data_IF_190079607364
#
_entry.id   IF_190079607364
#
_cell.length_a   1.000
_cell.length_b   1.000
_cell.length_c   1.000
_cell.angle_alpha   90.00
_cell.angle_beta   90.00
_cell.angle_gamma   90.00
#
_symmetry.space_group_name_H-M   'P 1'
#
loop_
_entity.id
_entity.type
_entity.pdbx_description
1 polymer ?
#
# COMPACT_ATOMS: atom_id res chain seq x y z
N UNK A 1 14.38 -30.05 -9.67
CA UNK A 1 14.30 -28.70 -11.10
C UNK A 1 12.42 -28.17 -10.74
N UNK A 2 11.98 -28.60 -10.38
CA UNK A 2 10.24 -28.32 -10.50
C UNK A 2 10.19 -27.36 -9.02
N UNK A 3 10.48 -27.77 -8.27
CA UNK A 3 9.90 -27.22 -7.23
C UNK A 3 10.68 -25.31 -7.34
N UNK A 4 12.03 -24.94 -8.24
CA UNK A 4 12.29 -23.66 -7.79
C UNK A 4 11.59 -22.64 -8.89
N UNK A 5 10.55 -23.13 -9.87
CA UNK A 5 10.17 -22.70 -10.80
C UNK A 5 8.68 -22.34 -10.38
N UNK A 6 8.19 -23.51 -9.43
CA UNK A 6 7.00 -22.96 -8.41
C UNK A 6 7.03 -21.89 -7.08
N UNK A 7 7.90 -21.81 -6.48
CA UNK A 7 8.79 -20.57 -5.64
C UNK A 7 8.66 -19.26 -6.43
N UNK A 8 9.39 -19.29 -7.52
CA UNK A 8 10.33 -18.61 -8.03
C UNK A 8 8.61 -17.49 -8.93
N UNK A 9 7.59 -18.52 -9.47
CA UNK A 9 5.94 -17.65 -9.37
C UNK A 9 5.45 -17.16 -8.30
N UNK A 10 5.09 -17.65 -7.79
CA UNK A 10 4.46 -17.55 -6.09
C UNK A 10 5.19 -16.21 -5.91
N UNK A 11 6.52 -16.02 -5.71
CA UNK A 11 7.55 -14.59 -5.42
C UNK A 11 7.12 -13.74 -6.01
N UNK A 12 6.85 -13.83 -7.26
CA UNK A 12 6.65 -12.92 -8.54
C UNK A 12 5.43 -12.61 -8.16
N UNK A 13 3.89 -13.03 -7.68
CA UNK A 13 3.30 -12.84 -8.04
C UNK A 13 2.96 -12.22 -6.35
N UNK A 14 3.62 -12.49 -5.55
CA UNK A 14 3.35 -11.79 -4.44
C UNK A 14 3.89 -10.54 -4.43
N UNK A 15 5.15 -10.00 -5.04
CA UNK A 15 6.19 -8.76 -5.26
C UNK A 15 4.65 -7.97 -6.05
N UNK A 16 3.90 -8.65 -7.02
CA UNK A 16 3.54 -7.42 -7.81
C UNK A 16 2.26 -7.24 -7.04
N UNK A 17 1.73 -8.15 -6.55
CA UNK A 17 0.25 -7.51 -5.28
C UNK A 17 0.80 -6.58 -4.58
N UNK A 18 1.83 -7.07 -4.00
CA UNK A 18 2.58 -5.42 -2.75
C UNK A 18 2.48 -4.51 -3.33
N UNK A 19 3.14 -4.02 -4.88
CA UNK A 19 3.41 -2.96 -5.83
C UNK A 19 1.79 -2.60 -5.80
N UNK A 20 1.24 -3.28 -5.92
CA UNK A 20 0.04 -2.46 -6.16
C UNK A 20 -0.73 -2.08 -5.12
N UNK A 21 -1.19 -2.83 -4.20
CA UNK A 21 -1.25 -2.69 -2.48
C UNK A 21 -1.00 -1.00 -2.44
N UNK A 22 0.58 -1.20 -2.59
CA UNK A 22 1.53 0.21 -2.07
C UNK A 22 0.55 1.16 -3.14
N UNK A 23 0.68 1.33 -4.52
CA UNK A 23 -0.18 2.15 -5.03
C UNK A 23 -1.00 2.76 -4.72
N UNK A 24 -2.25 2.18 -4.34
CA UNK A 24 -3.21 2.33 -3.89
C UNK A 24 -3.54 2.77 -2.45
N UNK A 25 -2.61 2.57 -2.30
CA UNK A 25 -2.00 3.29 -0.48
C UNK A 25 -1.63 4.78 -0.92
N UNK A 26 -0.33 4.66 -1.33
CA UNK A 26 0.11 5.72 -1.97
C UNK A 26 -0.88 6.76 -2.49
N UNK A 27 -1.65 6.29 -3.35
CA UNK A 27 -2.49 7.58 -3.89
C UNK A 27 -3.59 7.50 -3.36
N UNK A 28 -4.21 6.83 -2.67
CA UNK A 28 -5.00 7.29 -1.63
C UNK A 28 -4.47 8.71 -0.55
N UNK A 29 -3.30 8.09 -0.14
CA UNK A 29 -2.55 9.48 0.54
C UNK A 29 -2.16 10.67 -0.49
N UNK A 30 -2.48 10.82 -1.93
CA UNK A 30 -1.93 12.02 -2.09
C UNK A 30 -3.68 12.94 -2.39
N UNK A 31 -5.00 11.59 -2.76
CA UNK A 31 -5.89 11.98 -2.98
C UNK A 31 -6.03 13.06 -1.56
N UNK A 32 -6.34 12.14 -0.18
CA UNK A 32 -5.93 12.85 1.12
C UNK A 32 -5.15 14.11 0.70
N UNK A 33 -4.15 14.45 0.65
CA UNK A 33 -3.79 15.58 0.73
C UNK A 33 -3.98 16.26 -0.88
N UNK A 34 -4.29 16.31 -1.41
CA UNK A 34 -4.83 17.11 -2.06
C UNK A 34 -6.54 17.63 -2.42
N UNK A 35 -7.09 17.25 -0.84
CA UNK A 35 -8.13 17.32 -0.47
C UNK A 35 -9.20 16.81 -1.46
N UNK A 36 -9.35 15.81 -2.18
CA UNK A 36 -9.56 15.57 -3.33
C UNK A 36 -11.41 14.71 -2.82
N UNK A 37 -12.11 15.62 -4.00
CA UNK A 37 -13.71 15.53 -3.57
C UNK A 37 -13.96 13.79 -3.26
N UNK A 38 -14.79 14.20 -1.88
CA UNK A 38 -14.27 12.79 -1.15
C UNK A 38 -16.10 12.21 -1.50
N UNK A 39 -17.07 13.20 -2.03
CA UNK A 39 -18.24 12.46 -2.75
C UNK A 39 -17.75 11.98 -4.32
N UNK A 40 -16.79 11.53 -4.58
CA UNK A 40 -16.27 10.85 -5.61
C UNK A 40 -16.32 9.90 -5.30
N UNK A 41 -17.24 8.70 -6.45
CA UNK A 41 -17.14 7.35 -5.95
C UNK A 41 -15.06 6.57 -6.62
N UNK A 42 -14.96 7.02 -6.64
CA UNK A 42 -13.40 6.77 -7.55
C UNK A 42 -12.72 6.91 -6.08
N UNK A 43 -12.86 8.21 -5.33
CA UNK A 43 -12.21 8.65 -4.44
C UNK A 43 -12.62 7.18 -2.20
N UNK A 44 -13.97 7.56 -2.87
CA UNK A 44 -14.45 6.54 -1.67
C UNK A 44 -13.89 5.24 -2.31
N UNK A 45 -14.04 4.60 -3.19
CA UNK A 45 -13.34 3.14 -3.50
C UNK A 45 -12.14 2.68 -3.46
N UNK A 46 -11.15 3.94 -3.61
CA UNK A 46 -9.86 3.93 -3.30
C UNK A 46 -9.68 4.27 -1.36
N UNK A 47 -10.51 4.85 -1.10
CA UNK A 47 -10.43 4.59 0.54
C UNK A 47 -10.77 3.46 1.31
N UNK A 48 -11.91 2.79 0.75
CA UNK A 48 -12.26 1.63 1.33
C UNK A 48 -11.27 0.21 0.68
N UNK A 49 -10.93 0.39 -0.38
CA UNK A 49 -9.51 -0.50 -0.17
C UNK A 49 -8.16 0.21 0.25
N UNK A 50 -8.15 0.70 0.47
CA UNK A 50 -6.87 1.65 1.87
C UNK A 50 -6.79 1.07 2.61
N UNK A 51 -8.59 1.35 3.43
CA UNK A 51 -9.28 0.89 4.51
C UNK A 51 -8.89 -0.90 4.79
N UNK A 52 -9.14 -1.72 3.92
CA UNK A 52 -9.12 -2.85 3.85
C UNK A 52 -7.73 -2.84 3.90
N UNK A 53 -7.07 -2.63 3.13
CA UNK A 53 -5.20 -2.97 3.32
C UNK A 53 -4.50 -2.80 4.49
N UNK A 54 -5.23 -1.69 5.53
CA UNK A 54 -4.76 -0.73 5.98
C UNK A 54 -5.00 -1.34 7.35
N UNK A 55 -5.99 -2.19 6.97
CA UNK A 55 -6.73 -2.54 8.31
C UNK A 55 -6.05 -3.46 9.54
N UNK A 56 -5.08 -3.91 9.46
CA UNK A 56 -3.94 -4.59 10.44
C UNK A 56 -3.15 -4.03 11.51
N UNK A 57 -2.45 -2.00 10.73
CA UNK A 57 -2.32 -1.46 11.08
C UNK A 57 -2.77 0.01 11.64
N UNK A 58 -4.10 -0.15 11.61
CA UNK A 58 -5.12 0.98 12.20
C UNK A 58 -5.03 1.05 13.63
N UNK A 59 -5.10 0.05 14.20
CA UNK A 59 -5.10 0.14 15.72
C UNK A 59 -3.45 0.10 16.62
N UNK A 60 -2.69 -0.21 15.33
CA UNK A 60 -1.77 0.16 16.09
C UNK A 60 -0.81 1.51 16.51
N UNK A 61 -1.50 2.40 16.16
CA UNK A 61 -0.72 3.97 16.93
C UNK A 61 -2.18 4.75 17.16
N UNK A 62 -1.85 4.77 18.36
CA UNK A 62 -3.27 5.71 18.78
C UNK A 62 -2.54 6.79 19.29
N UNK A 63 -3.14 7.78 18.07
CA UNK A 63 -2.77 9.30 18.85
C UNK A 63 -3.47 10.29 18.31
N UNK A 64 -3.79 11.33 19.11
CA UNK A 64 -4.87 12.04 20.03
C UNK A 64 -5.11 13.48 18.73
N UNK A 65 -4.71 13.40 17.75
CA UNK A 65 -5.09 14.11 16.63
C UNK A 65 -5.15 13.73 15.50
N UNK A 66 -5.90 13.76 14.90
CA UNK A 66 -7.09 12.54 13.60
C UNK A 66 -5.93 12.49 12.33
N UNK A 67 -5.35 13.78 12.21
CA UNK A 67 -5.13 14.41 10.51
C UNK A 67 -3.58 13.15 10.77
N UNK A 68 -2.73 12.91 12.13
CA UNK A 68 -1.76 12.70 12.01
C UNK A 68 -1.73 11.23 12.13
N UNK A 69 -2.95 10.76 12.69
CA UNK A 69 -3.41 9.28 12.90
C UNK A 69 -3.74 8.91 11.45
N UNK A 70 -4.18 9.35 10.69
CA UNK A 70 -4.28 8.81 8.76
C UNK A 70 -3.05 8.90 8.47
N UNK A 71 -2.14 10.12 8.48
CA UNK A 71 -0.81 9.86 7.90
C UNK A 71 0.15 8.60 8.36
N UNK A 72 -0.02 8.38 9.60
CA UNK A 72 0.90 7.20 10.46
C UNK A 72 0.01 5.90 10.35
N UNK A 73 -1.52 5.46 10.09
CA UNK A 73 -1.86 4.37 10.08
C UNK A 73 -2.02 4.33 8.11
N UNK A 74 -2.03 4.88 7.78
CA UNK A 74 -2.08 4.56 6.07
C UNK A 74 -0.72 4.65 5.33
N UNK A 75 0.30 6.11 5.89
CA UNK A 75 1.87 5.81 5.53
C UNK A 75 2.19 4.73 6.34
N UNK A 76 2.24 3.82 7.29
CA UNK A 76 3.08 3.24 7.57
C UNK A 76 2.82 1.95 6.76
N UNK A 77 1.00 0.71 6.68
CA UNK A 77 1.26 0.16 5.24
C UNK A 77 1.86 0.66 3.85
N UNK A 78 1.64 1.71 3.45
CA UNK A 78 2.30 1.97 2.16
C UNK A 78 3.69 1.73 1.82
N UNK A 79 4.33 2.33 3.18
CA UNK A 79 5.92 1.97 3.35
C UNK A 79 6.29 1.00 3.20
N UNK A 80 6.08 0.03 3.80
CA UNK A 80 5.89 -1.33 4.35
C UNK A 80 5.67 -2.28 2.62
N UNK A 81 4.75 -1.79 1.91
CA UNK A 81 4.27 -2.69 0.35
C UNK A 81 4.88 -1.99 -0.17
N UNK A 82 5.18 -0.45 -0.30
CA UNK A 82 6.21 -0.11 -1.36
C UNK A 82 7.95 -0.61 -0.76
N UNK A 83 8.30 -0.70 0.41
CA UNK A 83 9.38 -1.29 0.28
C UNK A 83 9.67 -2.82 0.13
N UNK A 84 8.74 -3.84 0.27
CA UNK A 84 8.21 -5.28 -0.08
C UNK A 84 8.60 -5.23 -1.77
N UNK A 85 7.62 -4.44 -2.50
CA UNK A 85 6.95 -4.55 -4.07
C UNK A 85 8.40 -3.81 -4.78
N UNK A 86 8.55 -2.32 -4.24
CA UNK A 86 9.17 -2.06 -4.92
C UNK A 86 11.36 -1.64 -4.75
N UNK A 87 11.44 -2.33 -3.41
CA UNK A 87 12.48 -3.52 -2.97
C UNK A 87 12.61 -3.79 -3.65
N UNK A 88 12.32 -4.72 -4.88
CA UNK A 88 12.55 -5.45 -5.79
C UNK A 88 12.75 -5.02 -7.12
N UNK A 89 11.57 -4.45 -7.12
CA UNK A 89 11.16 -3.21 -8.54
C UNK A 89 12.85 -2.29 -8.47
N UNK A 90 13.27 -2.02 -7.98
CA UNK A 90 14.57 -0.79 -7.73
C UNK A 90 15.67 -1.85 -8.07
N UNK A 91 15.72 -3.00 -7.52
CA UNK A 91 16.79 -4.15 -7.96
C UNK A 91 17.18 -4.16 -9.24
N UNK A 92 15.57 -4.15 -9.75
CA UNK A 92 15.69 -4.44 -10.99
C UNK A 92 15.58 -3.72 -12.24
N UNK A 93 15.75 -2.49 -11.94
CA UNK A 93 16.22 -1.66 -12.75
C UNK A 93 17.17 -0.59 -12.69
N UNK A 94 17.91 -1.52 -11.72
CA UNK A 94 19.48 -1.23 -11.57
C UNK A 94 20.79 -2.57 -12.02
N UNK A 95 20.15 -3.40 -12.29
CA UNK A 95 20.51 -4.71 -13.11
C UNK A 95 20.41 -4.97 -14.21
#
# INVERSE_FOLDING_TARGET
MHRQATTRRTAIAICTIADIAAGLLGLWILLFLLDANRENVFVEFVRGTADRLSWWSQDIFTMDTEGLRVVLNYGLPAVIYLLIGHGIAARLNRA
#
